data_IF_254080760980
#
_entry.id   IF_254080760980
#
_cell.length_a   1.000
_cell.length_b   1.000
_cell.length_c   1.000
_cell.angle_alpha   90.00
_cell.angle_beta   90.00
_cell.angle_gamma   90.00
#
_symmetry.space_group_name_H-M   'P 1'
#
loop_
_entity.id
_entity.type
_entity.pdbx_description
1 polymer ?
#
# COMPACT_ATOMS: atom_id res chain seq x y z
N UNK A 1 27.61 3.24 13.99
CA UNK A 1 26.89 2.14 13.19
C UNK A 1 27.77 1.41 12.37
N UNK A 2 27.05 0.02 12.27
CA UNK A 2 27.75 -1.29 12.00
C UNK A 2 27.63 -1.47 10.53
N UNK A 3 28.09 -2.46 9.72
CA UNK A 3 27.41 -2.82 8.26
C UNK A 3 26.35 -3.15 8.56
N UNK A 4 25.38 -4.15 9.08
CA UNK A 4 24.22 -4.40 9.44
C UNK A 4 23.46 -3.36 9.29
N UNK A 5 23.29 -2.38 10.28
CA UNK A 5 23.03 -1.65 10.77
C UNK A 5 22.57 -0.55 9.46
N UNK A 6 23.96 -0.03 8.08
CA UNK A 6 23.75 0.27 7.64
C UNK A 6 22.22 -0.55 6.28
N UNK A 7 23.21 -1.81 5.83
CA UNK A 7 22.22 -2.78 5.20
C UNK A 7 21.07 -2.55 5.63
N UNK A 8 20.31 -2.42 6.78
CA UNK A 8 18.97 -2.58 7.42
C UNK A 8 17.89 -1.05 6.92
N UNK A 9 19.19 0.05 6.93
CA UNK A 9 18.52 1.05 6.95
C UNK A 9 18.17 1.78 5.35
N UNK A 10 19.45 0.89 4.18
CA UNK A 10 19.39 1.08 3.07
C UNK A 10 18.19 -0.01 2.61
N UNK A 11 17.67 -0.70 3.08
CA UNK A 11 16.46 -1.89 2.82
C UNK A 11 15.53 -1.09 3.19
N UNK A 12 15.07 -0.73 4.20
CA UNK A 12 13.78 0.27 5.11
C UNK A 12 13.61 1.46 4.30
N UNK A 13 15.03 2.02 4.07
CA UNK A 13 14.66 3.40 2.94
C UNK A 13 13.94 2.91 1.17
N UNK A 14 14.68 2.23 0.77
CA UNK A 14 14.00 1.22 -0.60
C UNK A 14 12.59 0.56 -0.43
N UNK A 15 12.20 -0.18 0.74
CA UNK A 15 10.90 -0.37 0.75
C UNK A 15 9.55 0.64 1.15
N UNK A 16 10.43 1.80 1.29
CA UNK A 16 9.59 3.30 1.82
C UNK A 16 9.68 4.09 0.45
N UNK A 17 10.24 3.81 -0.53
CA UNK A 17 10.39 4.21 -1.91
C UNK A 17 9.35 3.66 -2.92
N UNK A 18 9.29 2.49 -2.89
CA UNK A 18 8.37 1.38 -3.29
C UNK A 18 7.53 1.41 -3.08
N UNK A 19 7.23 1.85 -1.44
CA UNK A 19 5.46 1.62 -1.10
C UNK A 19 4.89 3.14 -1.35
N UNK A 20 5.62 4.32 -1.66
CA UNK A 20 5.09 5.55 -2.09
C UNK A 20 4.53 5.71 -3.41
N UNK A 21 4.82 4.74 -4.17
CA UNK A 21 4.33 4.58 -5.44
C UNK A 21 2.36 4.14 -5.43
N UNK A 22 2.28 3.76 -4.27
CA UNK A 22 1.04 2.77 -4.06
C UNK A 22 -0.34 3.89 -4.18
N UNK A 23 -1.51 3.17 -4.73
CA UNK A 23 -2.27 3.95 -5.04
C UNK A 23 -3.29 4.09 -3.86
N UNK A 24 -2.73 5.03 -2.87
CA UNK A 24 -3.66 4.28 -1.64
C UNK A 24 -4.92 5.40 -1.75
N UNK A 25 -4.86 6.35 -2.50
CA UNK A 25 -6.42 7.10 -3.07
C UNK A 25 -7.45 6.24 -3.09
N UNK A 26 -7.77 4.47 -3.58
CA UNK A 26 -8.06 3.98 -3.37
C UNK A 26 -8.50 2.80 -2.53
N UNK A 27 -8.13 3.52 -1.47
CA UNK A 27 -8.67 3.12 0.20
C UNK A 27 -10.12 2.99 0.41
N UNK A 28 -10.90 1.83 0.59
CA UNK A 28 -12.10 2.12 0.34
C UNK A 28 -13.07 1.80 -0.46
N UNK A 29 -12.55 2.41 -1.84
CA UNK A 29 -13.03 1.87 -2.83
C UNK A 29 -13.50 -0.11 -2.55
N UNK A 30 -14.48 -0.27 -3.51
CA UNK A 30 -14.83 -1.77 -3.61
C UNK A 30 -14.01 -2.10 -4.85
N UNK A 31 -13.44 -3.15 -4.60
CA UNK A 31 -13.47 -4.40 -5.87
C UNK A 31 -14.64 -4.63 -6.79
N UNK A 32 -14.36 -4.83 -7.90
CA UNK A 32 -15.21 -5.25 -9.42
C UNK A 32 -16.23 -6.17 -8.50
N UNK A 33 -17.83 -6.10 -8.68
CA UNK A 33 -18.36 -7.20 -8.39
C UNK A 33 -18.44 -8.14 -9.07
N UNK A 34 -17.15 -8.72 -9.31
CA UNK A 34 -17.43 -10.60 -10.20
C UNK A 34 -16.67 -11.15 -9.21
N UNK A 35 -17.50 -12.25 -8.87
CA UNK A 35 -16.92 -13.50 -7.88
C UNK A 35 -16.07 -14.56 -8.71
N UNK A 36 -16.33 -14.66 -10.09
CA UNK A 36 -15.78 -15.67 -10.53
C UNK A 36 -14.56 -15.19 -11.00
N UNK A 37 -14.30 -13.42 -10.99
CA UNK A 37 -13.14 -13.09 -11.15
C UNK A 37 -12.15 -12.99 -10.15
N UNK A 38 -12.61 -12.35 -9.12
CA UNK A 38 -12.29 -11.81 -7.86
C UNK A 38 -12.26 -13.12 -6.46
N UNK A 39 -13.09 -13.96 -6.72
CA UNK A 39 -13.35 -14.70 -5.28
C UNK A 39 -13.97 -13.63 -4.17
N UNK A 40 -13.32 -14.21 -3.15
CA UNK A 40 -13.63 -13.48 -1.63
C UNK A 40 -13.75 -12.12 -1.52
N UNK A 41 -13.18 -11.55 -3.01
CA UNK A 41 -12.97 -10.48 -2.61
C UNK A 41 -13.62 -9.32 -3.40
N UNK A 42 -14.78 -10.10 -4.42
CA UNK A 42 -15.38 -9.25 -4.79
C UNK A 42 -16.28 -8.18 -4.65
N UNK A 43 -17.00 -6.97 -4.42
CA UNK A 43 -17.76 -5.90 -3.94
C UNK A 43 -16.91 -5.76 -2.38
N UNK A 44 -15.85 -6.50 -2.21
CA UNK A 44 -15.18 -5.65 -0.51
C UNK A 44 -14.33 -4.74 -0.72
N UNK A 45 -14.44 -4.15 0.35
CA UNK A 45 -13.38 -2.46 0.14
C UNK A 45 -12.03 -2.60 0.63
N UNK A 46 -11.15 -2.33 -1.08
CA UNK A 46 -10.11 -2.43 -0.84
C UNK A 46 -9.11 -1.84 0.34
N UNK A 47 -8.31 -3.02 0.87
CA UNK A 47 -7.91 -2.19 2.20
C UNK A 47 -5.94 -1.63 1.64
N UNK A 48 -5.26 -1.32 2.38
CA UNK A 48 -4.00 -0.92 2.74
C UNK A 48 -2.86 -1.65 2.29
N UNK A 49 -3.23 -3.01 3.00
CA UNK A 49 -2.31 -4.27 2.29
C UNK A 49 -2.67 -4.45 0.76
N UNK A 50 -3.80 -4.65 0.49
CA UNK A 50 -4.20 -5.05 -1.10
C UNK A 50 -3.66 -4.19 -2.09
N UNK A 51 -3.54 -3.09 -1.76
CA UNK A 51 -2.52 -2.08 -2.48
C UNK A 51 -1.40 -1.94 -3.21
N UNK A 52 -1.06 -2.19 -1.97
CA UNK A 52 0.98 -2.65 -2.28
C UNK A 52 0.70 -4.50 -2.64
N UNK A 53 0.11 -5.23 -2.27
CA UNK A 53 0.28 -6.86 -2.33
C UNK A 53 0.05 -7.13 -4.06
N UNK A 54 0.95 -7.41 -4.54
CA UNK A 54 1.28 -8.06 -5.96
C UNK A 54 -0.10 -9.31 -6.31
N UNK A 55 -0.24 -10.31 -5.70
CA UNK A 55 -1.16 -10.86 -5.39
C UNK A 55 -2.93 -10.33 -6.53
N UNK A 56 -3.05 -8.60 -6.17
CA UNK A 56 -4.13 -8.20 -6.49
C UNK A 56 -3.74 -7.09 -7.41
N UNK A 57 -2.86 -7.23 -8.37
CA UNK A 57 -2.36 -6.62 -9.25
C UNK A 57 -3.59 -6.53 -10.58
N UNK A 58 -3.85 -5.56 -10.85
CA UNK A 58 -4.79 -5.56 -12.25
C UNK A 58 -5.72 -5.66 -11.91
N UNK A 59 -6.54 -6.53 -10.34
CA UNK A 59 -7.89 -6.11 -9.54
C UNK A 59 -8.69 -4.81 -10.12
N UNK A 60 -9.48 -4.96 -10.49
CA UNK A 60 -10.37 -3.60 -10.94
C UNK A 60 -11.12 -2.87 -9.55
N UNK A 61 -10.91 -1.67 -9.44
CA UNK A 61 -12.05 -1.25 -8.60
C UNK A 61 -13.73 -1.17 -8.65
N UNK A 62 -14.33 -1.73 -8.18
CA UNK A 62 -15.95 -1.08 -8.58
C UNK A 62 -16.32 0.32 -9.08
N UNK A 63 -16.85 0.17 -10.42
CA UNK A 63 -17.52 1.40 -11.27
C UNK A 63 -18.43 1.95 -10.45
N UNK A 64 -18.62 2.86 -10.84
CA UNK A 64 -20.03 3.86 -10.67
C UNK A 64 -20.12 4.68 -11.86
N UNK A 65 -19.42 4.59 -12.90
CA UNK A 65 -19.42 5.16 -14.12
C UNK A 65 -18.82 4.47 -15.14
N UNK A 66 -19.10 3.72 -16.29
CA UNK A 66 -18.36 3.01 -16.99
C UNK A 66 -16.64 3.36 -17.57
N UNK A 67 -16.53 5.02 -17.37
CA UNK A 67 -14.94 5.43 -17.18
C UNK A 67 -13.93 5.74 -16.55
N UNK A 68 -14.59 5.24 -15.13
CA UNK A 68 -13.44 6.05 -14.09
C UNK A 68 -12.66 4.49 -12.85
N UNK A 69 -13.20 2.82 -13.70
CA UNK A 69 -12.45 2.01 -13.01
C UNK A 69 -10.77 1.95 -13.08
N UNK A 70 -10.50 2.22 -12.49
CA UNK A 70 -9.29 2.14 -11.94
C UNK A 70 -8.71 0.74 -11.24
N UNK A 71 -7.55 0.48 -11.91
CA UNK A 71 -6.66 -0.73 -11.34
C UNK A 71 -5.61 -0.65 -10.29
N UNK A 72 -5.27 -1.66 -9.41
CA UNK A 72 -4.16 -1.68 -8.30
C UNK A 72 -3.23 -2.08 -9.32
N UNK A 73 -2.26 -1.42 -8.51
CA UNK A 73 -0.91 -1.61 -9.27
C UNK A 73 0.51 -2.62 -7.80
N UNK A 74 0.27 -3.26 -6.76
CA UNK A 74 0.68 -3.35 -5.80
C UNK A 74 1.93 -4.69 -6.82
N UNK A 75 2.83 -3.85 -6.14
CA UNK A 75 4.56 -4.57 -6.77
C UNK A 75 5.12 -5.56 -5.30
N UNK A 76 4.52 -5.35 -3.92
CA UNK A 76 5.23 -6.29 -2.74
C UNK A 76 4.70 -7.87 -3.19
N UNK A 77 5.59 -8.55 -2.64
CA UNK A 77 4.73 -10.02 -2.17
C UNK A 77 3.89 -9.65 -0.88
N UNK A 78 2.92 -10.54 -0.95
CA UNK A 78 1.81 -10.78 0.27
C UNK A 78 2.71 -10.22 1.75
N UNK A 79 3.44 -11.16 1.95
CA UNK A 79 3.81 -11.51 3.09
C UNK A 79 4.97 -9.71 3.34
N UNK A 80 5.42 -9.15 2.71
CA UNK A 80 6.46 -7.74 2.59
C UNK A 80 5.19 -6.79 2.40
N UNK A 81 4.22 -6.51 1.83
CA UNK A 81 3.05 -5.99 2.41
C UNK A 81 2.64 -6.01 3.57
N UNK A 82 2.39 -7.18 4.17
CA UNK A 82 1.70 -7.16 5.53
C UNK A 82 2.96 -6.50 6.67
N UNK A 83 4.33 -7.18 6.37
CA UNK A 83 5.51 -6.70 7.48
C UNK A 83 5.82 -5.48 7.32
N UNK A 84 5.48 -4.49 6.32
CA UNK A 84 5.88 -3.34 6.22
C UNK A 84 4.44 -2.56 6.60
N UNK A 85 3.15 -2.89 6.56
CA UNK A 85 2.26 -2.32 7.40
C UNK A 85 2.29 -2.82 8.55
N UNK A 86 2.63 -3.76 9.31
CA UNK A 86 2.90 -3.84 10.76
C UNK A 86 4.53 -3.15 11.40
N UNK A 87 5.06 -2.44 10.59
CA UNK A 87 5.90 -1.53 10.99
C UNK A 87 5.77 0.28 10.49
N UNK A 88 5.06 -0.16 9.20
CA UNK A 88 4.63 1.74 9.27
C UNK A 88 3.25 1.98 8.86
N UNK A 89 2.29 3.23 9.67
CA UNK A 89 1.25 3.35 9.39
C UNK A 89 1.29 4.88 8.32
N UNK A 90 0.51 4.48 7.16
CA UNK A 90 0.10 5.53 6.38
C UNK A 90 -0.44 7.05 6.87
N UNK A 91 0.19 8.00 6.78
CA UNK A 91 0.05 9.12 7.57
C UNK A 91 -0.68 9.90 7.25
N UNK A 92 -0.41 10.35 5.61
CA UNK A 92 -0.92 10.70 4.11
C UNK A 92 -0.74 10.24 2.81
N UNK A 93 -1.71 10.93 2.02
CA UNK A 93 -1.45 10.38 0.84
C UNK A 93 -1.67 11.39 0.27
N UNK A 94 -0.87 12.53 -0.77
CA UNK A 94 -1.32 13.03 -1.83
C UNK A 94 -1.92 12.50 -3.05
N UNK A 95 -2.63 12.02 -3.76
CA UNK A 95 -2.23 11.76 -5.26
C UNK A 95 -1.79 12.92 -6.15
N UNK A 96 -2.01 11.91 -7.67
CA UNK A 96 -1.31 12.67 -8.42
C UNK A 96 -2.04 14.25 -8.74
N UNK A 97 -1.33 15.51 -8.74
CA UNK A 97 -1.98 16.50 -9.02
C UNK A 97 -2.16 16.88 -10.36
N UNK A 98 -2.26 17.84 -10.96
CA UNK A 98 -2.48 18.48 -12.42
C UNK A 98 -0.70 18.84 -12.92
N UNK A 99 -0.22 18.76 -11.66
CA UNK A 99 1.55 19.15 -12.26
C UNK A 99 2.35 17.88 -11.96
N UNK A 100 1.69 16.44 -11.88
CA UNK A 100 2.44 15.66 -11.46
C UNK A 100 3.21 14.94 -10.51
N UNK A 101 2.67 16.35 -9.43
CA UNK A 101 3.51 15.95 -8.06
C UNK A 101 2.72 15.02 -7.36
N UNK A 102 2.84 13.58 -6.89
CA UNK A 102 2.12 12.87 -5.72
C UNK A 102 3.18 12.95 -4.52
N UNK A 103 3.16 12.49 -3.67
CA UNK A 103 3.32 12.06 -2.33
C UNK A 103 2.77 11.43 -1.19
N UNK A 104 3.60 10.31 -0.74
CA UNK A 104 2.87 9.54 0.38
C UNK A 104 3.78 9.92 1.34
N UNK A 105 3.44 9.82 2.70
CA UNK A 105 4.07 10.08 4.32
C UNK A 105 3.72 8.81 4.96
N UNK A 106 4.67 7.75 4.94
CA UNK A 106 4.10 6.95 6.32
C UNK A 106 5.35 7.37 7.68
N UNK A 107 4.48 7.41 8.39
CA UNK A 107 5.07 6.71 10.11
C UNK A 107 5.40 5.86 11.16
N UNK A 108 6.85 5.17 10.95
CA UNK A 108 7.08 4.12 11.94
C UNK A 108 6.40 3.79 12.61
N UNK A 109 5.28 3.00 13.02
CA UNK A 109 4.62 2.28 14.21
C UNK A 109 5.51 2.68 15.38
N UNK A 110 5.55 3.06 16.44
CA UNK A 110 6.21 3.30 17.74
C UNK A 110 6.80 2.29 17.89
N UNK A 111 7.86 1.98 17.73
CA UNK A 111 8.68 1.13 18.37
C UNK A 111 8.52 0.93 20.07
N UNK A 112 7.30 0.22 21.00
CA UNK A 112 7.09 0.54 22.38
C UNK A 112 8.61 0.59 23.04
N UNK A 113 9.90 1.19 22.75
CA UNK A 113 10.93 1.04 23.71
C UNK A 113 10.02 1.35 25.25
N UNK A 114 10.39 -0.14 25.45
CA UNK A 114 10.20 -0.14 27.27
C UNK A 114 11.69 0.54 27.90
N UNK A 115 11.53 1.51 27.91
CA UNK A 115 12.26 2.21 28.86
C UNK A 115 11.63 1.51 30.36
N UNK A 116 12.54 0.50 30.53
CA UNK A 116 12.69 -0.10 32.06
C UNK A 116 13.85 1.43 32.86
N UNK A 117 12.64 1.28 33.38
CA UNK A 117 12.80 2.71 34.37
C UNK A 117 13.34 1.83 35.70
#
# INVERSE_FOLDING_TARGET
MTNKQQIQKLRDNAELAMASYGYFHLIGKKFKNDEDEYGDKANKPITLHDILDITYKNYETQDSTFFNTENLNGDFTPTQAKRFFERYDLLIHQPNTESGFSATLFGEKKKTKEYRI
#
